data_IF_374654711854
#
_entry.id   IF_374654711854
#
_cell.length_a   1.000
_cell.length_b   1.000
_cell.length_c   1.000
_cell.angle_alpha   90.00
_cell.angle_beta   90.00
_cell.angle_gamma   90.00
#
_symmetry.space_group_name_H-M   'P 1'
#
loop_
_entity.id
_entity.type
_entity.pdbx_description
1 polymer ?
#
# COMPACT_ATOMS: atom_id res chain seq x y z
N UNK A 1 -16.58 -77.07 -16.08
CA UNK A 1 -17.80 -75.67 -16.12
C UNK A 1 -16.87 -74.37 -15.51
N UNK A 2 -17.17 -73.55 -17.13
CA UNK A 2 -16.21 -71.93 -16.69
C UNK A 2 -16.98 -70.99 -15.99
N UNK A 3 -16.57 -69.70 -14.98
CA UNK A 3 -17.41 -69.34 -14.88
C UNK A 3 -16.86 -67.72 -14.44
N UNK A 4 -17.06 -67.28 -15.04
CA UNK A 4 -16.28 -65.87 -15.22
C UNK A 4 -15.92 -64.61 -14.29
N UNK A 5 -15.27 -64.23 -14.24
CA UNK A 5 -15.19 -62.56 -13.28
C UNK A 5 -13.97 -62.80 -12.73
N UNK A 6 -13.11 -61.53 -12.32
CA UNK A 6 -13.34 -60.38 -12.20
C UNK A 6 -12.60 -59.33 -13.14
N UNK A 7 -12.14 -58.89 -14.16
CA UNK A 7 -12.28 -57.80 -14.66
C UNK A 7 -12.41 -56.62 -13.84
N UNK A 8 -11.51 -56.05 -12.91
CA UNK A 8 -11.68 -54.48 -12.70
C UNK A 8 -10.51 -53.62 -12.56
N UNK A 9 -11.01 -52.75 -13.54
CA UNK A 9 -10.09 -51.33 -14.06
C UNK A 9 -8.89 -51.45 -14.13
N UNK A 10 -8.22 -50.89 -15.18
CA UNK A 10 -7.39 -49.93 -15.63
C UNK A 10 -8.39 -48.73 -15.46
N UNK A 11 -7.22 -47.69 -14.33
CA UNK A 11 -7.64 -46.56 -14.21
C UNK A 11 -6.34 -45.73 -14.37
N UNK A 12 -5.74 -44.88 -15.53
CA UNK A 12 -4.77 -43.92 -15.71
C UNK A 12 -3.75 -43.79 -14.71
N UNK A 13 -3.03 -43.59 -14.12
CA UNK A 13 -2.01 -43.10 -13.40
C UNK A 13 -1.49 -42.03 -14.40
N UNK A 14 -2.72 -41.16 -14.52
CA UNK A 14 -2.66 -39.66 -15.49
C UNK A 14 -2.36 -38.72 -14.59
N UNK A 15 -1.11 -38.16 -14.77
CA UNK A 15 -0.19 -37.44 -14.69
C UNK A 15 -1.11 -36.07 -13.85
N UNK A 16 -1.13 -35.73 -12.38
CA UNK A 16 -1.41 -34.90 -11.36
C UNK A 16 -0.08 -34.12 -11.76
N UNK A 17 -0.16 -33.14 -12.55
CA UNK A 17 0.47 -32.03 -13.03
C UNK A 17 -0.05 -30.94 -11.08
N UNK A 18 0.47 -31.13 -9.80
CA UNK A 18 0.54 -30.96 -9.59
C UNK A 18 0.37 -28.77 -9.66
N UNK A 19 -0.25 -28.12 -9.63
CA UNK A 19 -0.11 -26.46 -10.22
C UNK A 19 1.37 -26.51 -9.63
N UNK A 20 2.48 -25.89 -10.21
CA UNK A 20 3.73 -25.08 -10.13
C UNK A 20 3.33 -24.36 -8.78
N UNK A 21 4.21 -24.86 -8.30
CA UNK A 21 5.00 -23.82 -6.73
C UNK A 21 4.68 -21.97 -7.37
N UNK A 22 3.61 -21.53 -6.95
CA UNK A 22 4.37 -20.37 -7.23
C UNK A 22 5.90 -19.89 -6.71
N UNK A 23 6.52 -19.24 -7.62
CA UNK A 23 7.96 -19.47 -6.94
C UNK A 23 8.07 -18.46 -6.05
N UNK A 24 8.89 -18.94 -5.18
CA UNK A 24 8.70 -17.47 -3.99
C UNK A 24 9.63 -16.05 -4.16
N UNK A 25 9.92 -15.44 -5.49
CA UNK A 25 10.15 -14.56 -6.08
C UNK A 25 8.90 -13.96 -7.29
N UNK A 26 7.73 -14.56 -6.64
CA UNK A 26 6.73 -13.99 -7.95
C UNK A 26 6.05 -12.11 -7.57
N UNK A 27 5.94 -11.77 -8.21
CA UNK A 27 5.24 -10.43 -7.54
C UNK A 27 3.89 -10.17 -7.51
N UNK A 28 3.34 -9.48 -6.65
CA UNK A 28 1.47 -9.35 -6.72
C UNK A 28 1.46 -8.26 -6.06
N UNK A 29 0.16 -7.55 -6.52
CA UNK A 29 -0.47 -6.96 -5.98
C UNK A 29 -1.58 -7.00 -4.50
N UNK A 30 -1.45 -6.38 -3.46
CA UNK A 30 -2.05 -6.47 -2.88
C UNK A 30 -2.79 -5.86 -2.00
N UNK A 31 -3.59 -4.65 -2.94
CA UNK A 31 -4.33 -3.67 -2.93
C UNK A 31 -4.38 -3.20 -3.99
N UNK A 32 -5.30 -2.17 -4.86
CA UNK A 32 -5.66 -1.37 -5.04
C UNK A 32 -6.49 0.08 -5.05
N UNK A 33 -6.17 0.81 -5.52
CA UNK A 33 -7.14 2.01 -5.14
C UNK A 33 -7.27 3.22 -6.06
N UNK A 34 -8.55 3.82 -6.49
CA UNK A 34 -8.39 4.82 -7.47
C UNK A 34 -8.93 6.16 -7.14
N UNK A 35 -8.54 7.15 -7.19
CA UNK A 35 -9.16 8.61 -6.27
C UNK A 35 -9.92 9.46 -7.64
N UNK A 36 -10.70 10.44 -7.25
CA UNK A 36 -11.48 11.05 -7.83
C UNK A 36 -10.71 12.06 -8.80
N UNK A 37 -9.58 12.52 -8.15
CA UNK A 37 -8.67 12.90 -9.62
C UNK A 37 -7.69 12.26 -10.62
N UNK A 38 -8.42 10.86 -10.68
CA UNK A 38 -7.88 9.89 -12.02
C UNK A 38 -6.64 9.56 -11.24
N UNK A 39 -6.08 9.34 -10.46
CA UNK A 39 -4.95 8.85 -9.54
C UNK A 39 -4.83 7.36 -9.17
N UNK A 40 -4.22 6.34 -9.78
CA UNK A 40 -4.40 5.28 -9.56
C UNK A 40 -3.53 4.52 -8.06
N UNK A 41 -3.29 3.98 -7.43
CA UNK A 41 -2.67 3.63 -6.42
C UNK A 41 -2.36 2.24 -6.24
N UNK A 42 -1.48 1.57 -6.04
CA UNK A 42 -1.44 0.19 -5.97
C UNK A 42 -0.14 -0.33 -4.82
N UNK A 43 -0.49 -1.25 -4.13
CA UNK A 43 0.41 -1.83 -3.62
C UNK A 43 0.99 -3.06 -3.93
N UNK A 44 1.84 -3.68 -3.95
CA UNK A 44 2.92 -4.66 -4.25
C UNK A 44 3.64 -5.12 -3.10
N UNK A 45 3.63 -6.63 -3.57
CA UNK A 45 4.81 -7.54 -2.64
C UNK A 45 5.68 -8.18 -3.71
N UNK A 46 6.73 -8.66 -3.47
CA UNK A 46 7.39 -9.62 -3.77
C UNK A 46 8.53 -10.21 -2.65
N UNK A 47 8.17 -12.01 -2.58
CA UNK A 47 8.74 -12.45 -1.90
C UNK A 47 7.66 -12.75 -0.45
N UNK A 48 8.35 -13.76 0.02
CA UNK A 48 7.46 -14.22 1.41
C UNK A 48 8.30 -14.03 2.97
N UNK A 49 7.69 -13.63 4.27
CA UNK A 49 8.23 -13.38 5.31
C UNK A 49 9.44 -12.38 5.13
N UNK A 50 10.75 -12.80 5.79
CA UNK A 50 11.56 -12.01 5.94
C UNK A 50 12.39 -11.23 4.72
N UNK A 51 12.67 -11.86 3.86
CA UNK A 51 12.59 -11.12 2.44
C UNK A 51 11.20 -10.90 1.56
N UNK A 52 10.12 -10.60 2.30
CA UNK A 52 9.05 -9.87 2.10
C UNK A 52 9.80 -8.48 1.87
N UNK A 53 9.48 -7.65 0.17
CA UNK A 53 9.66 -6.50 0.25
C UNK A 53 8.33 -5.62 -0.31
N UNK A 54 7.92 -4.76 0.34
CA UNK A 54 6.39 -4.31 -0.06
C UNK A 54 6.96 -2.70 -1.35
N UNK A 55 6.00 -2.21 -1.75
CA UNK A 55 6.24 -0.88 -2.62
C UNK A 55 4.63 -0.53 -2.93
N UNK A 56 4.73 0.48 -2.88
CA UNK A 56 3.83 1.61 -2.79
C UNK A 56 3.83 2.20 -4.42
N UNK A 57 3.26 2.12 -5.42
CA UNK A 57 3.44 2.58 -6.46
C UNK A 57 1.72 3.50 -7.31
N UNK A 58 2.36 4.65 -7.75
CA UNK A 58 0.89 5.82 -8.29
C UNK A 58 1.04 6.21 -9.75
N UNK A 59 0.15 6.21 -10.57
CA UNK A 59 -0.30 6.63 -11.55
C UNK A 59 -0.95 7.44 -12.19
N UNK A 60 -0.99 8.38 -13.27
CA UNK A 60 -2.22 9.22 -13.95
C UNK A 60 -2.69 7.94 -14.23
N UNK A 61 -3.99 8.12 -14.47
CA UNK A 61 -4.85 7.29 -15.24
C UNK A 61 -5.56 8.18 -16.47
N UNK A 62 -5.27 8.01 -18.04
CA UNK A 62 -5.40 6.47 -18.53
C UNK A 62 -3.67 6.47 -19.07
N UNK A 63 -2.88 7.21 -18.89
CA UNK A 63 -1.68 7.16 -19.73
C UNK A 63 -0.75 8.54 -18.58
N UNK A 64 -0.42 7.57 -17.67
CA UNK A 64 0.88 8.56 -16.49
C UNK A 64 1.97 8.29 -16.65
N UNK A 65 2.94 8.91 -15.99
CA UNK A 65 4.27 7.99 -15.69
C UNK A 65 3.45 7.16 -13.78
N UNK A 66 4.50 6.19 -14.07
CA UNK A 66 4.61 5.17 -12.69
C UNK A 66 5.30 5.88 -11.63
N UNK A 67 4.87 6.21 -10.49
CA UNK A 67 6.12 6.82 -9.30
C UNK A 67 5.81 5.94 -8.09
N UNK A 68 6.90 5.43 -7.82
CA UNK A 68 7.33 4.88 -6.31
C UNK A 68 7.01 5.84 -5.37
N UNK A 69 6.39 5.33 -4.44
CA UNK A 69 6.65 5.79 -3.27
C UNK A 69 6.90 5.66 -1.93
N UNK A 70 8.44 5.66 -1.62
CA UNK A 70 9.29 4.98 -0.62
C UNK A 70 8.15 5.00 0.39
N UNK A 71 8.26 3.32 0.72
CA UNK A 71 8.19 2.84 2.25
C UNK A 71 8.68 3.34 3.07
N UNK A 72 8.96 3.71 4.58
CA UNK A 72 9.74 3.76 5.79
C UNK A 72 10.07 2.59 6.11
N UNK A 73 11.07 1.90 6.88
CA UNK A 73 11.61 1.03 7.58
C UNK A 73 10.79 0.30 8.27
N UNK A 74 10.16 0.93 8.90
CA UNK A 74 9.20 0.18 9.68
C UNK A 74 8.12 -0.73 8.98
N UNK A 75 7.77 -0.28 7.49
CA UNK A 75 6.52 -1.19 6.41
C UNK A 75 6.86 -1.73 5.34
N UNK A 76 8.20 -1.49 4.91
CA UNK A 76 8.54 -1.68 3.91
C UNK A 76 9.07 -3.56 3.90
N UNK A 77 8.46 -4.60 4.72
CA UNK A 77 8.28 -5.46 4.64
C UNK A 77 6.75 -5.99 5.09
N UNK A 78 6.14 -5.10 5.12
CA UNK A 78 4.55 -5.49 5.47
C UNK A 78 3.82 -5.13 4.44
N UNK A 79 3.01 -5.81 4.00
CA UNK A 79 1.73 -6.23 3.39
C UNK A 79 1.27 -4.58 3.20
N UNK A 80 0.71 -4.00 1.77
CA UNK A 80 0.22 -2.86 1.99
C UNK A 80 -1.14 -3.07 1.41
N UNK A 81 -2.34 -3.19 2.63
CA UNK A 81 -3.45 -3.76 2.45
C UNK A 81 -4.74 -2.83 1.82
N UNK A 82 -4.35 -1.39 2.39
CA UNK A 82 -5.23 -0.43 2.08
C UNK A 82 -4.52 1.00 1.62
N UNK A 83 -5.04 1.51 0.79
CA UNK A 83 -4.60 3.31 0.54
C UNK A 83 -5.84 3.75 0.48
N UNK A 84 -5.59 5.38 0.61
CA UNK A 84 -6.41 6.01 1.05
C UNK A 84 -5.50 7.49 1.20
N UNK A 85 -5.73 8.19 -0.38
CA UNK A 85 -4.90 8.75 -1.16
C UNK A 85 -5.60 10.39 -0.21
N UNK A 86 -5.43 11.24 0.21
CA UNK A 86 -6.27 12.86 0.38
C UNK A 86 -5.43 13.90 -0.24
N UNK A 87 -5.90 14.85 -0.65
CA UNK A 87 -5.18 15.98 -1.35
C UNK A 87 -3.63 15.89 -1.47
N UNK A 88 -3.12 16.15 -0.11
CA UNK A 88 -1.10 16.13 -0.15
C UNK A 88 -0.77 15.12 0.33
N UNK A 89 -1.51 14.05 1.00
CA UNK A 89 -1.41 12.60 1.99
C UNK A 89 -1.80 11.78 1.38
N UNK A 90 -0.89 10.62 1.85
CA UNK A 90 -1.40 9.11 1.47
C UNK A 90 -1.28 8.21 2.71
N UNK A 91 -2.75 8.29 3.19
CA UNK A 91 -2.82 7.05 4.11
C UNK A 91 -2.21 5.31 3.41
N UNK A 92 -1.90 4.85 4.40
CA UNK A 92 -1.12 3.34 4.38
C UNK A 92 -1.31 2.51 5.08
N UNK A 93 -2.72 1.79 4.76
CA UNK A 93 -2.71 0.78 5.95
C UNK A 93 -1.71 -0.48 5.65
N UNK A 94 -0.94 -1.03 6.14
CA UNK A 94 -0.02 -2.28 6.50
C UNK A 94 -0.26 -3.23 7.25
N UNK A 95 -0.02 -4.40 6.84
CA UNK A 95 -0.68 -5.55 7.85
C UNK A 95 0.63 -6.75 7.46
N UNK A 96 0.92 -7.20 8.87
CA UNK A 96 2.60 -8.19 8.44
C UNK A 96 1.52 -9.44 7.90
N UNK A 97 2.74 -10.19 7.47
CA UNK A 97 2.48 -11.31 6.63
C UNK A 97 2.02 -12.34 7.77
N UNK A 98 1.18 -13.10 7.70
CA UNK A 98 0.51 -14.47 8.45
C UNK A 98 0.98 -14.67 9.33
N UNK A 99 2.11 -14.75 10.00
CA UNK A 99 3.21 -15.13 11.19
C UNK A 99 3.25 -14.05 12.13
N UNK A 100 3.23 -12.36 12.09
CA UNK A 100 3.31 -11.78 13.00
C UNK A 100 1.86 -11.11 14.02
N UNK A 101 2.36 -10.83 15.02
CA UNK A 101 1.12 -10.90 15.65
C UNK A 101 0.74 -9.40 16.06
N UNK A 102 1.79 -8.25 15.50
CA UNK A 102 1.42 -7.37 15.15
C UNK A 102 0.27 -6.39 14.57
N UNK A 103 -1.21 -6.82 14.47
CA UNK A 103 -2.15 -6.06 13.41
C UNK A 103 -1.50 -5.15 12.76
N UNK A 104 -2.84 -4.73 12.27
CA UNK A 104 -3.15 -3.22 11.00
C UNK A 104 -2.25 -2.44 11.75
N UNK A 105 -1.37 -1.78 11.11
CA UNK A 105 -0.27 -0.38 11.12
C UNK A 105 -0.93 0.57 10.37
N UNK A 106 -1.07 1.51 10.89
CA UNK A 106 -1.31 3.03 10.03
C UNK A 106 -0.32 3.98 9.44
N UNK A 107 -0.09 4.19 8.70
CA UNK A 107 0.65 5.54 8.34
C UNK A 107 0.33 6.50 7.20
N UNK A 108 0.99 7.70 7.53
CA UNK A 108 0.77 8.83 6.83
C UNK A 108 1.55 9.17 5.87
N UNK A 109 1.52 9.16 4.36
CA UNK A 109 2.92 10.05 3.46
C UNK A 109 2.36 11.27 3.32
N UNK A 110 3.20 12.54 3.85
CA UNK A 110 2.92 14.14 3.70
C UNK A 110 3.60 14.02 2.60
N UNK A 111 2.88 14.30 0.71
CA UNK A 111 3.36 14.43 -0.32
C UNK A 111 3.91 15.70 -0.24
N UNK A 112 3.88 16.98 0.45
CA UNK A 112 4.73 18.41 0.35
C UNK A 112 5.73 17.91 1.10
N UNK A 113 5.79 17.37 2.27
CA UNK A 113 7.01 17.02 3.01
C UNK A 113 7.76 16.30 2.27
N UNK A 114 7.42 15.31 1.72
CA UNK A 114 7.95 13.98 1.33
C UNK A 114 8.39 13.28 3.01
N UNK A 115 7.40 13.16 3.21
CA UNK A 115 7.82 12.81 5.13
C UNK A 115 5.96 11.86 5.38
N UNK A 116 7.29 10.29 6.61
CA UNK A 116 6.35 9.67 6.87
C UNK A 116 6.13 9.49 8.64
N UNK A 117 5.10 9.64 8.76
CA UNK A 117 4.28 9.96 10.59
C UNK A 117 3.62 8.61 10.54
N UNK A 118 3.75 7.80 11.67
CA UNK A 118 2.86 6.53 11.96
C UNK A 118 1.66 7.58 13.10
N UNK A 119 0.56 7.07 12.78
CA UNK A 119 -0.66 7.27 13.28
C UNK A 119 -0.97 6.24 14.26
N UNK A 120 -1.06 5.27 13.73
CA UNK A 120 -1.19 4.46 15.23
C UNK A 120 -1.11 2.62 14.66
N UNK A 121 -1.36 1.85 15.38
CA UNK A 121 -1.37 0.00 15.25
C UNK A 121 -2.27 -0.03 16.41
N UNK A 122 -3.38 -1.45 15.43
CA UNK A 122 -4.41 -1.77 16.75
C UNK A 122 -3.54 -3.48 16.56
N UNK A 123 -3.70 -3.68 18.30
CA UNK A 123 -3.86 -5.48 17.91
C UNK A 123 -4.45 -6.25 18.17
N UNK A 124 -4.86 -6.50 16.64
CA UNK A 124 -5.65 -7.00 15.47
C UNK A 124 -5.09 -8.05 14.48
N UNK A 125 -4.49 -9.38 15.13
CA UNK A 125 -3.84 -9.91 14.23
C UNK A 125 -4.62 -10.83 12.98
N UNK A 126 -6.13 -10.45 13.36
CA UNK A 126 -7.03 -10.92 11.72
C UNK A 126 -8.01 -10.40 12.11
N UNK A 127 -8.18 -9.89 10.82
CA UNK A 127 -9.11 -8.59 10.65
C UNK A 127 -10.02 -9.18 9.64
N UNK A 128 -11.21 -8.86 9.21
CA UNK A 128 -12.42 -9.15 7.99
C UNK A 128 -12.63 -8.27 7.33
N UNK A 129 -13.20 -6.82 7.87
CA UNK A 129 -13.60 -5.73 7.80
C UNK A 129 -12.79 -4.48 8.02
N UNK A 130 -12.88 -3.10 7.48
CA UNK A 130 -12.52 -1.92 8.68
C UNK A 130 -13.69 -0.90 8.67
N UNK A 131 -14.36 -0.28 9.08
CA UNK A 131 -14.99 0.74 9.06
C UNK A 131 -14.31 2.27 9.17
N UNK A 132 -14.57 2.74 7.95
CA UNK A 132 -13.95 4.60 7.68
C UNK A 132 -14.84 5.15 8.08
N UNK A 133 -14.32 6.03 9.04
CA UNK A 133 -14.90 7.41 9.42
C UNK A 133 -13.92 8.32 9.39
N UNK A 134 -14.47 9.58 8.95
CA UNK A 134 -13.36 10.96 8.80
C UNK A 134 -12.55 11.20 10.43
N UNK A 135 -12.81 10.60 11.44
CA UNK A 135 -11.71 10.68 12.56
C UNK A 135 -11.11 9.03 13.47
N UNK A 136 -11.33 7.97 12.53
CA UNK A 136 -10.95 7.03 12.69
C UNK A 136 -11.06 5.60 12.04
N UNK A 137 -10.51 4.68 11.73
CA UNK A 137 -10.14 3.37 11.43
C UNK A 137 -11.12 2.26 12.44
N UNK A 138 -12.31 1.64 12.20
CA UNK A 138 -13.05 0.65 13.45
C UNK A 138 -12.25 -0.92 12.38
N UNK A 139 -11.36 -1.59 12.89
CA UNK A 139 -11.20 -3.12 12.77
C UNK A 139 -11.96 -3.96 13.11
N UNK A 140 -12.77 -4.78 12.65
CA UNK A 140 -13.30 -6.17 13.36
C UNK A 140 -12.43 -6.64 12.93
N UNK A 141 -11.69 -7.40 14.58
CA UNK A 141 -11.34 -8.41 14.95
C UNK A 141 -11.62 -9.60 14.90
N UNK A 142 -10.78 -10.80 14.98
CA UNK A 142 -11.24 -12.00 15.48
C UNK A 142 -10.90 -12.07 17.02
N UNK A 143 -11.59 -12.33 18.01
CA UNK A 143 -11.70 -12.59 19.61
C UNK A 143 -12.27 -14.35 19.85
N UNK A 144 -11.52 -15.10 18.83
CA UNK A 144 -11.61 -16.13 19.43
C UNK A 144 -13.21 -16.59 18.72
N UNK A 145 -13.37 -18.44 19.07
CA UNK A 145 -13.87 -19.17 18.47
C UNK A 145 -15.09 -19.97 19.68
N UNK A 146 -16.37 -19.82 19.53
CA UNK A 146 -17.51 -20.00 20.35
C UNK A 146 -18.20 -21.61 19.37
N UNK A 147 -18.06 -22.74 19.93
CA UNK A 147 -19.25 -23.40 19.34
C UNK A 147 -20.51 -23.39 19.64
N UNK A 148 -20.94 -23.44 19.42
CA UNK A 148 -22.73 -23.50 18.99
C UNK A 148 -23.30 -24.55 18.58
N UNK A 149 -24.74 -24.44 18.84
CA UNK A 149 -25.51 -25.93 18.23
C UNK A 149 -25.36 -25.57 16.92
N UNK A 150 -25.47 -24.42 16.06
CA UNK A 150 -25.18 -24.05 14.60
C UNK A 150 -23.60 -24.35 14.11
N UNK A 151 -22.85 -24.90 14.44
CA UNK A 151 -21.32 -24.78 13.94
C UNK A 151 -20.59 -23.83 15.15
N UNK A 152 -19.13 -23.91 14.07
CA UNK A 152 -17.87 -22.64 15.08
C UNK A 152 -18.68 -21.02 14.59
N UNK A 153 -18.68 -20.04 15.79
CA UNK A 153 -19.03 -18.94 15.55
C UNK A 153 -17.54 -18.41 16.06
N UNK A 154 -17.29 -17.29 15.10
CA UNK A 154 -16.01 -16.59 15.60
C UNK A 154 -16.79 -15.09 16.12
N UNK A 155 -16.53 -14.85 17.42
CA UNK A 155 -16.36 -13.69 17.94
C UNK A 155 -16.24 -12.60 17.70
N UNK A 156 -16.17 -11.10 16.94
CA UNK A 156 -15.68 -10.30 16.55
C UNK A 156 -15.50 -9.19 17.35
N UNK A 157 -14.40 -8.26 17.55
CA UNK A 157 -14.54 -7.20 18.27
C UNK A 157 -13.65 -6.68 17.33
N UNK A 158 -14.21 -4.97 18.37
CA UNK A 158 -14.18 -3.46 17.52
C UNK A 158 -12.76 -3.25 17.69
N UNK A 159 -11.88 -2.87 17.02
CA UNK A 159 -10.60 -1.91 17.72
C UNK A 159 -10.16 -0.73 16.72
N UNK A 160 -10.07 0.27 17.10
CA UNK A 160 -10.11 1.87 16.58
C UNK A 160 -8.41 2.54 16.43
N UNK A 161 -8.09 2.89 15.42
CA UNK A 161 -7.16 3.81 14.96
C UNK A 161 -7.56 5.09 14.58
N UNK A 162 -7.24 6.16 15.89
CA UNK A 162 -7.85 7.57 15.88
C UNK A 162 -7.20 8.34 15.05
N UNK A 163 -7.87 9.45 13.88
CA UNK A 163 -7.02 9.92 13.44
C UNK A 163 -7.06 11.32 14.21
N UNK A 164 -6.17 11.77 15.04
CA UNK A 164 -5.85 13.40 15.70
C UNK A 164 -5.62 14.58 14.87
N UNK A 165 -5.84 14.75 13.58
CA UNK A 165 -5.96 15.81 12.94
C UNK A 165 -7.52 16.14 11.85
N UNK A 166 -7.63 17.62 11.84
CA UNK A 166 -8.62 18.58 11.81
C UNK A 166 -9.08 18.11 10.15
N UNK A 167 -7.84 17.34 9.68
CA UNK A 167 -8.57 16.86 7.79
C UNK A 167 -9.49 15.88 8.19
N UNK A 168 -10.69 15.38 7.22
CA UNK A 168 -11.50 14.43 7.06
C UNK A 168 -10.90 13.41 6.32
N UNK A 169 -10.64 11.75 6.83
CA UNK A 169 -10.66 11.26 5.28
C UNK A 169 -11.80 11.66 4.70
N UNK A 170 -11.66 11.76 3.23
CA UNK A 170 -12.61 12.07 2.56
C UNK A 170 -13.86 11.11 1.86
N UNK A 171 -13.84 10.10 2.65
CA UNK A 171 -14.52 8.73 2.51
C UNK A 171 -14.55 8.21 3.76
N UNK A 172 -15.71 8.37 4.19
CA UNK A 172 -16.53 7.10 5.18
C UNK A 172 -17.05 5.85 4.42
N UNK A 173 -16.80 4.92 4.79
CA UNK A 173 -16.97 3.45 4.17
C UNK A 173 -16.81 2.34 4.90
N UNK A 174 -17.33 1.26 4.58
CA UNK A 174 -16.77 -0.30 4.84
C UNK A 174 -15.73 -1.09 4.09
N UNK A 175 -14.84 -1.24 4.29
CA UNK A 175 -13.78 -1.85 3.43
C UNK A 175 -13.63 -3.18 3.43
N UNK A 176 -13.62 -4.28 3.33
CA UNK A 176 -13.55 -5.70 3.27
C UNK A 176 -11.66 -5.60 2.60
N UNK A 177 -11.08 -6.70 3.21
CA UNK A 177 -10.06 -6.82 2.52
C UNK A 177 -9.64 -8.27 2.33
N UNK A 178 -9.20 -8.60 1.22
CA UNK A 178 -8.51 -7.87 0.19
C UNK A 178 -9.59 -7.15 -0.28
N UNK A 179 -9.00 -5.48 -0.65
CA UNK A 179 -10.36 -5.00 -1.57
C UNK A 179 -9.45 -5.08 -2.94
N UNK A 180 -9.93 -6.11 -3.75
CA UNK A 180 -9.33 -6.55 -5.60
C UNK A 180 -10.86 -5.94 -6.34
N UNK A 181 -11.74 -5.24 -6.46
CA UNK A 181 -12.12 -4.88 -7.48
C UNK A 181 -12.51 -3.13 -6.71
N UNK A 182 -13.14 -2.50 -7.48
CA UNK A 182 -12.60 -1.27 -7.47
C UNK A 182 -13.31 0.02 -8.94
N UNK A 183 -15.03 0.20 -8.62
CA UNK A 183 -15.86 0.63 -9.54
C UNK A 183 -15.79 1.97 -9.08
N UNK A 184 -15.89 3.12 -10.24
CA UNK A 184 -15.99 4.38 -10.16
C UNK A 184 -15.99 5.44 -11.01
N UNK A 185 -16.35 6.15 -10.95
CA UNK A 185 -16.88 7.05 -12.57
C UNK A 185 -16.82 6.25 -14.06
N UNK A 186 -17.41 5.29 -14.06
CA UNK A 186 -17.39 4.37 -15.35
C UNK A 186 -16.03 3.66 -15.56
N UNK A 187 -14.91 3.57 -14.73
CA UNK A 187 -14.02 3.04 -14.21
C UNK A 187 -13.97 1.74 -13.64
N UNK A 188 -13.24 0.69 -13.76
CA UNK A 188 -13.38 -0.41 -13.07
C UNK A 188 -11.75 -1.07 -13.24
N UNK A 189 -11.30 -1.05 -11.62
CA UNK A 189 -9.80 -1.60 -11.59
C UNK A 189 -10.45 -3.36 -10.66
N UNK A 190 -10.00 -4.34 -11.11
CA UNK A 190 -9.54 -5.47 -10.64
C UNK A 190 -8.36 -6.13 -10.65
N UNK A 191 -8.38 -6.54 -9.89
CA UNK A 191 -6.73 -7.52 -9.51
C UNK A 191 -7.18 -8.78 -9.58
N UNK A 192 -6.85 -9.81 -10.59
CA UNK A 192 -6.50 -10.99 -11.64
C UNK A 192 -5.96 -11.92 -10.60
N UNK A 193 -5.54 -13.26 -10.60
CA UNK A 193 -5.07 -14.27 -11.00
C UNK A 193 -5.46 -14.92 -9.49
N UNK A 194 -4.44 -16.70 -9.03
CA UNK A 194 -4.92 -17.13 -8.24
C UNK A 194 -5.04 -16.66 -6.93
N UNK A 195 -5.96 -16.22 -6.05
CA UNK A 195 -5.66 -16.18 -4.80
C UNK A 195 -4.54 -16.78 -3.76
N UNK A 196 -3.76 -16.45 -3.03
CA UNK A 196 -3.87 -14.63 -2.67
C UNK A 196 -2.69 -14.09 -3.58
N UNK A 197 -2.31 -14.67 -4.73
CA UNK A 197 -1.07 -14.23 -5.91
C UNK A 197 -1.99 -13.48 -6.96
N UNK A 198 -2.74 -12.24 -6.39
CA UNK A 198 -3.12 -11.69 -7.87
C UNK A 198 -1.89 -10.74 -8.45
N UNK A 199 -1.57 -11.37 -9.41
CA UNK A 199 -0.66 -11.11 -10.48
C UNK A 199 -0.94 -9.70 -11.64
N UNK A 200 -2.04 -9.80 -11.57
CA UNK A 200 -2.25 -8.75 -13.08
C UNK A 200 -3.59 -7.67 -12.69
N UNK A 201 -3.49 -6.35 -12.94
CA UNK A 201 -4.42 -5.58 -12.55
C UNK A 201 -5.25 -5.29 -14.16
N UNK A 202 -6.23 -5.54 -14.06
CA UNK A 202 -7.24 -5.33 -15.40
C UNK A 202 -8.04 -4.08 -14.91
N UNK A 203 -8.20 -2.82 -15.87
CA UNK A 203 -8.66 -1.86 -16.00
C UNK A 203 -9.55 -1.61 -16.97
N UNK A 204 -11.27 -1.65 -16.70
CA UNK A 204 -11.60 -1.62 -17.57
C UNK A 204 -12.31 0.33 -17.38
N UNK A 205 -13.11 0.77 -18.80
CA UNK A 205 -13.10 2.04 -18.91
C UNK A 205 -13.85 2.16 -20.44
N UNK A 206 -14.24 3.59 -20.44
CA UNK A 206 -15.22 3.57 -22.09
C UNK A 206 -14.28 3.73 -22.67
N UNK A 207 -12.80 3.64 -22.99
CA UNK A 207 -12.06 3.88 -23.83
C UNK A 207 -11.10 2.37 -24.11
N UNK A 208 -11.66 1.50 -23.49
CA UNK A 208 -11.33 -0.17 -23.45
C UNK A 208 -10.79 -0.52 -22.19
N UNK A 209 -10.69 -1.61 -22.94
CA UNK A 209 -9.56 -2.79 -21.14
C UNK A 209 -8.28 -3.08 -21.59
N UNK A 210 -7.09 -2.86 -20.29
CA UNK A 210 -6.22 -3.30 -20.58
C UNK A 210 -5.63 -4.01 -19.20
N UNK A 211 -4.87 -4.57 -19.47
CA UNK A 211 -4.53 -5.95 -18.27
C UNK A 211 -2.89 -5.37 -18.09
N UNK A 212 -2.17 -5.04 -16.84
CA UNK A 212 -1.13 -4.98 -16.60
C UNK A 212 -0.76 -5.63 -15.46
N UNK A 213 0.58 -6.27 -15.85
CA UNK A 213 1.10 -7.47 -14.51
C UNK A 213 2.05 -6.88 -13.89
N UNK A 214 2.00 -7.29 -11.89
CA UNK A 214 2.81 -7.05 -10.73
C UNK A 214 4.11 -6.41 -11.13
N UNK A 215 5.21 -7.70 -12.43
CA UNK A 215 6.03 -7.62 -12.18
C UNK A 215 6.75 -6.27 -12.91
N UNK A 216 5.95 -5.61 -13.95
CA UNK A 216 6.06 -4.65 -14.82
C UNK A 216 5.94 -3.27 -14.30
N UNK A 217 5.23 -3.19 -12.72
CA UNK A 217 4.93 -2.44 -11.89
C UNK A 217 6.45 -2.41 -10.75
N UNK A 218 7.02 -3.60 -10.85
CA UNK A 218 8.20 -3.49 -9.62
C UNK A 218 9.47 -3.21 -9.99
N UNK A 219 9.47 -3.24 -11.44
CA UNK A 219 10.75 -2.98 -11.73
C UNK A 219 10.69 -1.57 -12.38
N UNK A 220 10.30 -0.72 -11.74
CA UNK A 220 10.68 0.79 -11.91
C UNK A 220 11.93 1.29 -11.91
N UNK A 221 12.65 1.90 -12.26
CA UNK A 221 14.05 2.18 -12.00
C UNK A 221 13.81 3.06 -11.10
N UNK A 222 14.84 3.30 -10.01
CA UNK A 222 14.75 3.73 -8.83
C UNK A 222 14.61 5.36 -9.05
N UNK A 223 13.85 6.00 -8.53
CA UNK A 223 13.29 7.21 -8.57
C UNK A 223 14.61 8.25 -8.58
N UNK A 224 15.16 9.23 -9.30
CA UNK A 224 16.20 9.67 -9.53
C UNK A 224 16.54 10.23 -7.91
N UNK A 225 18.15 10.33 -7.22
CA UNK A 225 18.01 10.44 -6.29
C UNK A 225 18.47 12.28 -6.58
N UNK A 226 17.44 12.52 -5.55
CA UNK A 226 17.84 14.22 -5.32
C UNK A 226 18.77 14.35 -4.46
N UNK A 227 20.16 14.44 -4.98
CA UNK A 227 21.04 14.94 -3.45
C UNK A 227 20.51 16.05 -3.54
N UNK A 228 20.38 16.36 -2.09
CA UNK A 228 19.75 17.51 -1.13
C UNK A 228 21.34 18.39 -1.70
N UNK A 229 20.70 19.82 -2.62
CA UNK A 229 21.76 20.67 -3.23
C UNK A 229 22.86 20.78 -1.76
N UNK A 230 23.69 20.59 -1.86
CA UNK A 230 24.89 21.13 -0.21
C UNK A 230 24.59 22.80 -0.43
N UNK A 231 24.23 23.24 0.76
CA UNK A 231 24.22 24.40 1.32
C UNK A 231 25.16 25.50 0.16
N UNK A 232 24.45 26.51 -0.49
CA UNK A 232 25.15 27.61 -0.95
C UNK A 232 26.42 28.01 0.14
N UNK A 233 27.61 27.69 -0.73
CA UNK A 233 29.19 27.81 -0.18
C UNK A 233 29.07 29.27 0.45
N UNK A 234 29.44 30.11 1.68
CA UNK A 234 29.23 31.06 2.27
C UNK A 234 29.75 32.03 0.61
N UNK A 235 29.31 33.30 0.60
CA UNK A 235 29.57 34.28 -0.53
C UNK A 235 30.73 34.71 -0.11
N UNK A 236 31.76 34.97 -0.84
CA UNK A 236 33.09 35.81 -0.52
C UNK A 236 32.85 37.22 0.70
N UNK A 237 32.61 37.26 1.40
CA UNK A 237 32.68 39.07 2.14
C UNK A 237 33.25 40.05 1.12
N UNK A 238 32.18 41.27 0.83
CA UNK A 238 32.87 42.19 -0.25
C UNK A 238 34.03 42.67 0.58
N UNK A 239 35.34 43.66 -0.18
CA UNK A 239 36.47 44.08 0.46
C UNK A 239 35.64 45.59 1.28
N UNK A 240 36.11 45.84 2.52
CA UNK A 240 36.04 46.97 3.32
C UNK A 240 36.00 48.13 1.99
N UNK A 241 35.06 49.04 2.55
CA UNK A 241 34.74 50.26 2.18
C UNK A 241 35.71 51.31 2.87
N UNK A 242 36.67 52.21 2.69
CA UNK A 242 37.54 52.54 3.14
C UNK A 242 36.71 53.56 4.17
N UNK A 243 37.39 53.91 5.84
CA UNK A 243 36.45 54.84 6.76
C UNK A 243 36.77 55.79 5.95
N UNK A 244 36.12 56.85 5.28
CA UNK A 244 36.26 58.74 5.36
C UNK A 244 36.20 59.37 6.27
N UNK A 245 37.72 60.02 6.57
CA UNK A 245 37.73 60.92 7.64
C UNK A 245 37.95 62.20 7.21
N UNK A 246 37.37 63.28 7.76
CA UNK A 246 37.50 64.61 7.26
C UNK A 246 36.26 64.76 8.28
N UNK A 247 36.19 65.15 9.66
CA UNK A 247 37.28 66.53 10.26
C UNK A 247 36.32 67.90 9.99
N UNK A 248 35.83 68.71 10.94
CA UNK A 248 35.77 69.64 11.75
C UNK A 248 35.47 69.89 12.98
N UNK A 249 36.28 71.48 13.19
CA UNK A 249 35.78 71.93 15.07
C UNK A 249 35.19 73.18 15.22
N UNK A 250 35.30 73.57 16.10
CA UNK A 250 34.36 74.72 16.46
C UNK A 250 33.01 74.87 17.85
N UNK A 251 33.04 75.25 18.68
CA UNK A 251 33.71 76.20 19.28
C UNK A 251 32.31 77.32 20.06
N UNK A 252 32.83 77.63 21.15
CA UNK A 252 31.84 78.43 22.24
C UNK A 252 30.63 77.87 22.75
N UNK A 253 30.82 78.02 24.15
CA UNK A 253 31.07 78.58 25.07
C UNK A 253 31.40 78.17 26.53
#
# INVERSE_FOLDING_TARGET
>A
MRSLSSQFAKILFGFLLLPAFASANDVIFTTVFYDDGGQVYVGLKKGEGDSAESQVITFPYPLGDRIQIPLPEEIKNRDVVGLIPEKNKLFVLTHSSRSAKDGPMLHVFDKDQNKWKKIGQAVCPVFQKVTLTSRGMTFSCENGTRKTRKGIQTNMIGKTINYTGGERLFRNGVWRFPEFMWRYKGVTLLLEGPAPAWDRLRIKAAEGERVLKAEDFFQLPAPPHIENAAPPAPSPAAPGTPADSSAAPHGES
#
